data_IF_154650626834
#
_entry.id   IF_154650626834
#
_cell.length_a   1.000
_cell.length_b   1.000
_cell.length_c   1.000
_cell.angle_alpha   90.00
_cell.angle_beta   90.00
_cell.angle_gamma   90.00
#
_symmetry.space_group_name_H-M   'P 1'
#
loop_
_entity.id
_entity.type
_entity.pdbx_description
1 polymer ?
#
# COMPACT_ATOMS: atom_id res chain seq x y z
N UNK A 1 -20.40 4.18 0.40
CA UNK A 1 -20.36 5.32 -0.24
C UNK A 1 -19.91 6.02 -1.25
N UNK A 2 -20.26 7.05 -2.49
CA UNK A 2 -19.38 7.51 -3.14
C UNK A 2 -20.02 9.16 -2.83
N UNK A 3 -18.89 9.83 -2.75
CA UNK A 3 -18.71 11.57 -2.37
C UNK A 3 -17.93 12.23 -3.18
N UNK A 4 -18.72 13.19 -3.96
CA UNK A 4 -18.27 13.72 -4.88
C UNK A 4 -17.57 15.33 -4.93
N UNK A 5 -16.45 15.58 -4.16
CA UNK A 5 -16.17 17.39 -3.64
C UNK A 5 -15.91 18.12 -5.23
N UNK A 6 -16.65 18.52 -5.10
CA UNK A 6 -17.30 20.02 -6.32
C UNK A 6 -16.67 21.18 -6.13
N UNK A 7 -15.77 21.83 -7.25
CA UNK A 7 -15.55 23.30 -6.87
C UNK A 7 -14.32 23.91 -8.02
N UNK A 8 -14.17 24.87 -8.12
CA UNK A 8 -13.57 25.94 -9.02
C UNK A 8 -11.64 25.26 -8.97
N UNK A 9 -11.49 25.66 -10.39
CA UNK A 9 -9.68 25.44 -9.88
C UNK A 9 -9.34 25.88 -8.94
N UNK A 10 -8.40 25.73 -7.54
CA UNK A 10 -8.09 26.33 -6.94
C UNK A 10 -8.80 26.83 -5.58
N UNK A 11 -9.91 26.05 -5.55
CA UNK A 11 -10.92 25.92 -4.49
C UNK A 11 -9.91 25.07 -3.26
N UNK A 12 -9.32 24.82 -3.73
CA UNK A 12 -8.81 23.66 -2.26
C UNK A 12 -8.80 22.40 -2.55
N UNK A 13 -9.44 21.96 -3.08
CA UNK A 13 -9.80 20.63 -3.42
C UNK A 13 -8.72 19.37 -2.72
N UNK A 14 -8.04 19.63 -3.92
CA UNK A 14 -6.31 18.58 -2.93
C UNK A 14 -6.07 18.87 -1.92
N UNK A 15 -5.82 20.21 -1.36
CA UNK A 15 -5.76 20.23 -0.42
C UNK A 15 -6.35 19.88 0.77
N UNK A 16 -7.81 20.06 0.81
CA UNK A 16 -9.04 19.41 1.59
C UNK A 16 -8.23 17.72 1.75
N UNK A 17 -8.27 16.80 0.27
CA UNK A 17 -7.78 15.79 0.04
C UNK A 17 -6.47 15.01 1.12
N UNK A 18 -5.69 15.97 0.91
CA UNK A 18 -4.26 15.77 1.44
C UNK A 18 -4.42 15.83 3.23
N UNK A 19 -5.01 16.49 3.63
CA UNK A 19 -5.78 17.05 4.84
C UNK A 19 -5.97 16.17 5.50
N UNK A 20 -7.37 14.91 4.91
CA UNK A 20 -7.75 14.32 5.21
C UNK A 20 -6.77 12.75 5.55
N UNK A 21 -6.12 12.71 3.91
CA UNK A 21 -4.75 11.45 3.74
C UNK A 21 -3.97 11.82 4.83
N UNK A 22 -4.21 12.94 6.06
CA UNK A 22 -2.91 13.17 7.15
C UNK A 22 -1.37 13.53 6.23
N UNK A 23 -1.57 13.63 4.79
CA UNK A 23 -0.33 14.09 4.29
C UNK A 23 0.00 15.79 4.46
N UNK A 24 -0.71 16.73 4.93
CA UNK A 24 -0.79 18.28 5.28
C UNK A 24 -1.25 18.62 6.34
N UNK A 25 -0.60 19.63 7.63
CA UNK A 25 -1.20 19.76 8.58
C UNK A 25 -1.76 21.10 8.11
N UNK A 26 -3.37 21.51 8.55
CA UNK A 26 -4.39 22.08 8.26
C UNK A 26 -3.62 23.21 9.29
N UNK A 27 -4.15 24.83 9.13
CA UNK A 27 -4.08 26.27 9.48
C UNK A 27 -4.31 26.18 11.17
N UNK A 28 -6.09 25.86 10.94
CA UNK A 28 -7.08 25.23 12.01
C UNK A 28 -7.28 24.22 11.95
N UNK A 29 -8.07 24.07 13.19
CA UNK A 29 -8.78 22.63 13.22
C UNK A 29 -8.42 21.88 13.22
N UNK A 30 -9.38 20.85 13.04
CA UNK A 30 -8.32 19.15 12.80
C UNK A 30 -9.15 18.14 12.06
N UNK A 31 -8.65 17.50 11.15
CA UNK A 31 -9.80 16.02 11.01
C UNK A 31 -9.20 14.47 11.57
N UNK A 32 -10.35 14.33 12.39
CA UNK A 32 -10.59 13.21 13.41
C UNK A 32 -11.20 12.03 12.66
N UNK A 33 -10.06 11.03 12.22
CA UNK A 33 -10.33 9.42 11.72
C UNK A 33 -10.49 8.83 13.03
N UNK A 34 -11.38 7.90 12.82
CA UNK A 34 -11.62 6.71 13.98
C UNK A 34 -10.61 5.70 13.63
N UNK A 35 -9.62 5.27 15.11
CA UNK A 35 -8.55 4.11 15.00
C UNK A 35 -8.71 3.28 14.47
N UNK A 36 -8.21 2.53 13.23
CA UNK A 36 -8.30 1.52 12.07
C UNK A 36 -8.59 1.55 11.25
N UNK A 37 -9.01 2.90 11.02
CA UNK A 37 -9.47 3.08 9.26
C UNK A 37 -8.49 3.72 8.73
N UNK A 38 -8.47 2.91 7.37
CA UNK A 38 -7.54 3.16 6.74
C UNK A 38 -7.55 3.78 5.34
N UNK A 39 -6.76 5.02 4.97
CA UNK A 39 -7.09 5.56 3.71
C UNK A 39 -5.96 5.60 2.94
N UNK A 40 -6.51 5.28 1.80
CA UNK A 40 -6.05 5.94 0.70
C UNK A 40 -6.25 6.81 -0.38
N UNK A 41 -5.12 7.22 -0.68
CA UNK A 41 -4.95 8.93 -1.95
C UNK A 41 -4.15 8.43 -2.55
N UNK A 42 -4.89 8.87 -3.90
CA UNK A 42 -4.19 9.05 -5.33
C UNK A 42 -3.99 10.63 -5.67
N UNK A 43 -2.49 10.76 -5.55
CA UNK A 43 -2.52 12.83 -6.31
C UNK A 43 -2.81 12.38 -7.91
N UNK A 44 -2.77 13.24 -8.25
CA UNK A 44 -3.33 14.27 -9.45
C UNK A 44 -1.87 13.76 -10.25
N UNK A 45 -0.89 14.02 -9.69
CA UNK A 45 0.42 13.24 -10.17
C UNK A 45 1.17 12.69 -9.56
N UNK A 46 2.01 11.89 -10.46
CA UNK A 46 2.65 10.41 -9.43
C UNK A 46 4.20 9.76 -10.23
N UNK A 47 5.19 9.92 -9.69
CA UNK A 47 6.25 8.92 -10.49
C UNK A 47 6.21 7.33 -9.88
N UNK A 48 5.52 6.99 -10.83
CA UNK A 48 6.36 5.35 -11.22
C UNK A 48 7.56 5.51 -11.50
N UNK A 49 7.99 4.29 -10.55
CA UNK A 49 9.96 3.33 -11.14
C UNK A 49 9.79 3.21 -12.24
N UNK A 50 10.73 3.93 -13.45
CA UNK A 50 10.69 3.42 -14.73
C UNK A 50 11.91 2.37 -14.93
N UNK A 51 12.26 1.18 -13.55
CA UNK A 51 13.05 0.45 -13.98
C UNK A 51 12.49 -1.47 -14.11
N UNK A 52 11.16 -1.05 -13.52
CA UNK A 52 10.68 -2.46 -13.18
C UNK A 52 9.55 -3.03 -13.99
N UNK A 53 9.17 -3.72 -14.49
CA UNK A 53 7.28 -4.71 -14.80
C UNK A 53 6.27 -4.52 -14.27
N UNK A 54 5.30 -4.08 -14.86
CA UNK A 54 4.39 -3.87 -14.34
C UNK A 54 3.38 -4.72 -13.28
N UNK A 55 4.13 -6.03 -12.73
CA UNK A 55 3.66 -6.97 -12.10
C UNK A 55 4.19 -6.69 -10.53
N UNK A 56 6.00 -6.49 -11.40
CA UNK A 56 6.88 -6.03 -10.07
C UNK A 56 6.71 -5.04 -9.25
N UNK A 57 6.23 -3.54 -10.26
CA UNK A 57 5.70 -2.47 -9.59
C UNK A 57 4.46 -3.12 -8.07
N UNK A 58 3.39 -3.36 -8.89
CA UNK A 58 1.98 -3.78 -8.01
C UNK A 58 2.51 -4.64 -6.83
N UNK A 59 3.81 -5.94 -7.39
CA UNK A 59 3.80 -6.51 -6.05
C UNK A 59 4.53 -5.85 -5.05
N UNK A 60 4.91 -4.70 -5.05
CA UNK A 60 5.44 -3.73 -3.87
C UNK A 60 4.46 -3.71 -2.83
N UNK A 61 3.33 -3.09 -3.20
CA UNK A 61 2.44 -3.49 -2.26
C UNK A 61 2.52 -4.29 -1.01
N UNK A 62 2.81 -5.49 -1.05
CA UNK A 62 3.13 -6.31 -0.62
C UNK A 62 4.42 -6.96 0.12
N UNK A 63 5.08 -6.18 0.32
CA UNK A 63 6.85 -5.93 0.42
C UNK A 63 6.90 -5.88 2.17
N UNK A 64 5.57 -5.48 2.83
CA UNK A 64 5.42 -5.60 4.31
C UNK A 64 5.48 -7.20 4.73
N UNK A 65 5.46 -7.92 3.59
CA UNK A 65 5.28 -9.73 4.11
C UNK A 65 6.65 -9.83 3.92
N UNK A 66 7.52 -9.47 3.27
CA UNK A 66 8.78 -9.34 2.66
C UNK A 66 10.02 -8.93 4.17
N UNK A 67 9.26 -8.21 4.28
CA UNK A 67 9.97 -7.12 5.62
C UNK A 67 9.65 -7.47 6.78
N UNK A 68 8.64 -8.40 7.13
CA UNK A 68 8.35 -9.33 8.30
C UNK A 68 8.73 -11.04 8.26
N UNK A 69 9.04 -11.60 7.06
CA UNK A 69 9.75 -12.28 7.15
C UNK A 69 11.52 -12.24 7.39
N UNK A 70 12.10 -11.46 6.82
CA UNK A 70 13.30 -11.03 7.19
C UNK A 70 13.71 -10.53 8.67
N UNK A 71 12.44 -9.67 9.25
CA UNK A 71 12.38 -9.51 10.51
C UNK A 71 12.47 -10.66 11.24
N UNK A 72 11.71 -11.81 11.06
CA UNK A 72 11.59 -13.13 11.94
C UNK A 72 12.96 -14.03 11.33
N UNK A 73 13.30 -13.69 10.53
CA UNK A 73 14.67 -14.47 9.85
C UNK A 73 15.32 -14.29 10.77
N UNK A 74 15.86 -13.21 11.23
CA UNK A 74 16.44 -12.21 12.22
C UNK A 74 16.75 -12.25 13.05
N UNK A 75 15.27 -12.01 14.15
CA UNK A 75 14.97 -12.71 15.65
C UNK A 75 15.31 -14.02 15.80
N UNK A 76 15.00 -15.43 14.94
CA UNK A 76 15.26 -16.42 15.27
C UNK A 76 16.52 -16.33 14.99
N UNK A 77 17.22 -15.92 14.24
CA UNK A 77 19.26 -16.21 14.75
C UNK A 77 19.64 -15.41 15.74
N UNK A 78 19.15 -14.37 16.33
CA UNK A 78 19.35 -13.82 17.02
C UNK A 78 18.96 -14.99 18.51
N UNK A 79 18.03 -15.24 18.64
CA UNK A 79 17.55 -16.67 19.48
C UNK A 79 18.61 -17.67 19.65
N UNK A 80 18.93 -18.18 18.25
CA UNK A 80 19.86 -19.11 18.07
C UNK A 80 20.96 -18.82 18.63
N UNK A 81 21.53 -17.70 18.96
CA UNK A 81 22.95 -16.98 19.35
C UNK A 81 22.73 -17.17 21.34
N UNK A 82 21.89 -16.76 21.49
CA UNK A 82 21.06 -15.82 23.19
C UNK A 82 21.71 -17.61 23.93
N UNK A 83 21.52 -17.27 25.28
CA UNK A 83 21.25 -18.39 26.52
C UNK A 83 21.56 -17.47 27.30
N UNK A 84 20.71 -16.30 27.75
CA UNK A 84 19.94 -16.00 28.80
C UNK A 84 18.61 -15.44 28.74
N UNK A 85 18.33 -17.30 28.92
CA UNK A 85 16.72 -17.73 28.66
C UNK A 85 15.98 -17.39 29.69
N UNK A 86 16.23 -16.61 30.40
CA UNK A 86 15.15 -16.34 31.82
C UNK A 86 15.14 -14.45 31.60
N UNK A 87 16.01 -14.13 30.35
CA UNK A 87 15.96 -12.48 30.30
C UNK A 87 15.00 -12.15 29.74
N UNK A 88 14.13 -10.79 30.44
CA UNK A 88 13.09 -10.24 29.96
C UNK A 88 13.45 -9.64 28.22
N UNK A 89 14.33 -9.59 27.76
CA UNK A 89 14.73 -9.41 26.70
C UNK A 89 14.40 -10.72 25.53
N UNK A 90 15.07 -11.87 25.92
CA UNK A 90 14.83 -13.09 25.30
C UNK A 90 13.22 -12.86 25.49
N UNK A 91 12.16 -13.22 26.85
CA UNK A 91 10.95 -13.27 26.70
C UNK A 91 10.29 -12.22 25.22
N UNK A 92 10.61 -11.14 25.16
CA UNK A 92 10.24 -9.71 24.15
C UNK A 92 10.68 -10.22 22.85
N UNK A 93 11.74 -10.76 22.27
CA UNK A 93 11.81 -11.26 21.03
C UNK A 93 11.34 -12.52 20.67
N UNK A 94 10.98 -13.60 21.89
CA UNK A 94 9.82 -14.69 21.60
C UNK A 94 8.56 -14.29 21.28
N UNK A 95 8.10 -13.11 21.98
CA UNK A 95 6.58 -12.41 22.04
C UNK A 95 6.95 -11.95 20.46
N UNK A 96 7.87 -11.10 20.06
CA UNK A 96 7.57 -10.90 18.68
C UNK A 96 7.75 -11.71 17.35
N UNK A 97 8.44 -12.88 17.97
CA UNK A 97 8.66 -13.88 16.75
C UNK A 97 6.92 -14.60 16.83
N UNK A 98 6.35 -14.91 17.78
CA UNK A 98 5.10 -15.58 17.79
C UNK A 98 4.53 -14.62 17.12
N UNK A 99 4.43 -12.80 17.21
CA UNK A 99 3.21 -12.40 16.72
C UNK A 99 3.98 -12.28 15.50
N UNK A 100 5.00 -12.30 15.06
CA UNK A 100 5.17 -12.11 13.52
C UNK A 100 4.84 -13.33 12.88
N UNK A 101 5.28 -14.62 13.22
CA UNK A 101 4.33 -15.99 12.88
C UNK A 101 3.19 -15.62 12.46
N UNK A 102 2.40 -15.31 13.68
CA UNK A 102 0.84 -15.31 13.45
C UNK A 102 0.61 -14.72 12.31
N UNK A 103 1.25 -13.51 12.01
CA UNK A 103 0.96 -12.22 10.82
C UNK A 103 0.89 -12.89 9.67
N UNK A 104 2.50 -13.53 9.53
CA UNK A 104 2.68 -14.19 8.08
C UNK A 104 2.09 -15.64 7.58
N UNK A 105 1.22 -16.27 8.95
CA UNK A 105 0.21 -17.41 8.57
C UNK A 105 -0.96 -17.02 7.81
N UNK A 106 -1.68 -15.52 8.62
CA UNK A 106 -2.45 -14.71 7.76
C UNK A 106 -2.02 -14.31 6.41
N UNK A 107 -1.30 -13.80 6.11
CA UNK A 107 -0.87 -12.92 4.94
C UNK A 107 -0.76 -14.37 4.01
N UNK A 108 0.06 -15.42 4.21
CA UNK A 108 -0.11 -16.43 3.57
C UNK A 108 -0.73 -17.24 2.72
N UNK A 109 -1.90 -17.25 3.77
CA UNK A 109 -3.55 -18.05 3.44
C UNK A 109 -4.55 -17.05 2.41
N UNK A 110 -4.01 -15.70 2.13
CA UNK A 110 -4.37 -15.22 0.86
C UNK A 110 -3.47 -15.20 -0.19
N UNK A 111 -4.39 -15.38 -1.55
CA UNK A 111 -3.51 -15.42 -2.90
C UNK A 111 -3.55 -13.96 -3.45
N UNK A 112 -2.21 -13.41 -3.36
CA UNK A 112 -1.60 -12.10 -3.69
C UNK A 112 -1.76 -12.07 -5.16
N UNK A 113 -0.84 -13.30 -5.80
CA UNK A 113 -0.79 -13.57 -6.70
C UNK A 113 -2.37 -13.39 -7.77
N UNK A 114 -3.21 -14.04 -7.64
CA UNK A 114 -4.37 -14.20 -8.46
C UNK A 114 -4.86 -12.47 -7.69
N UNK A 115 -5.11 -12.25 -7.10
CA UNK A 115 -5.61 -10.83 -6.54
C UNK A 115 -5.48 -9.70 -7.08
N UNK A 116 -3.96 -9.68 -7.68
CA UNK A 116 -3.24 -9.02 -8.45
C UNK A 116 -3.22 -8.75 -9.94
N UNK A 117 -4.03 -9.98 -10.21
CA UNK A 117 -3.93 -10.52 -11.71
C UNK A 117 -5.62 -10.05 -11.97
N UNK A 118 -6.28 -10.19 -11.22
CA UNK A 118 -7.80 -9.73 -11.00
C UNK A 118 -8.07 -8.24 -11.12
N UNK A 119 -7.11 -7.77 -10.08
CA UNK A 119 -7.04 -6.47 -10.13
C UNK A 119 -6.74 -5.77 -11.18
N UNK A 120 -5.59 -6.27 -11.86
CA UNK A 120 -5.54 -5.48 -13.24
C UNK A 120 -5.85 -5.59 -14.63
N UNK A 121 -6.54 -7.11 -14.35
CA UNK A 121 -7.32 -7.10 -15.45
C UNK A 121 -8.66 -6.45 -15.64
N UNK A 122 -8.85 -6.16 -14.20
CA UNK A 122 -10.15 -5.35 -14.02
C UNK A 122 -10.17 -3.96 -14.29
N UNK A 123 -8.61 -3.45 -14.22
CA UNK A 123 -8.49 -1.97 -14.74
C UNK A 123 -8.20 -1.66 -16.28
N UNK A 124 -7.90 -2.50 -17.11
CA UNK A 124 -8.33 -2.78 -18.76
C UNK A 124 -6.93 -3.60 -18.93
N UNK A 125 -5.68 -3.81 -17.78
CA UNK A 125 -4.83 -4.22 -18.71
C UNK A 125 -4.71 -6.07 -18.87
N UNK A 126 -4.09 -6.71 -20.06
CA UNK A 126 -3.94 -7.83 -19.86
C UNK A 126 -2.76 -9.03 -20.18
N UNK A 127 -2.79 -9.88 -19.87
CA UNK A 127 -1.56 -11.35 -18.73
C UNK A 127 -0.31 -10.26 -19.95
N UNK A 128 -0.51 -10.00 -20.85
CA UNK A 128 0.79 -9.59 -21.74
C UNK A 128 1.42 -8.82 -21.48
N UNK A 129 0.71 -7.59 -20.51
CA UNK A 129 1.17 -6.73 -19.99
C UNK A 129 2.06 -6.38 -18.63
N UNK A 130 2.03 -7.76 -18.04
CA UNK A 130 2.50 -7.93 -16.80
C UNK A 130 4.08 -8.18 -16.87
N UNK A 131 4.83 -8.25 -17.74
CA UNK A 131 6.02 -8.42 -18.28
C UNK A 131 6.76 -6.85 -18.72
N UNK A 132 6.27 -6.22 -18.98
CA UNK A 132 6.50 -5.09 -19.76
C UNK A 132 6.87 -4.16 -18.67
N UNK A 133 8.06 -3.25 -18.91
CA UNK A 133 8.65 -2.06 -18.41
C UNK A 133 7.72 -0.91 -18.29
N UNK A 134 7.58 -0.75 -16.68
CA UNK A 134 6.14 0.83 -16.49
C UNK A 134 6.89 1.79 -17.42
N UNK A 135 8.00 1.75 -18.23
CA UNK A 135 8.33 3.49 -18.32
C UNK A 135 7.55 3.26 -20.00
N UNK A 136 6.96 1.71 -20.33
CA UNK A 136 6.39 1.70 -21.66
C UNK A 136 4.95 2.40 -21.66
N UNK A 137 4.12 2.21 -20.58
CA UNK A 137 3.17 2.79 -20.22
C UNK A 137 2.60 4.14 -20.30
N UNK A 138 1.71 4.72 -20.95
CA UNK A 138 1.51 6.13 -20.83
C UNK A 138 0.74 6.45 -19.37
N UNK A 139 0.94 8.11 -19.30
CA UNK A 139 0.42 8.74 -17.72
C UNK A 139 -0.91 8.19 -17.47
N UNK A 140 -1.89 7.96 -18.19
CA UNK A 140 -3.33 7.20 -17.94
C UNK A 140 -2.92 5.86 -17.63
N UNK A 141 -1.89 4.97 -18.27
CA UNK A 141 -1.65 3.50 -17.60
C UNK A 141 -0.82 3.47 -16.53
N UNK A 142 -0.16 4.34 -16.12
CA UNK A 142 0.69 4.64 -14.66
C UNK A 142 -0.43 5.08 -14.00
N UNK A 143 -1.11 5.73 -14.52
CA UNK A 143 -2.26 6.24 -13.32
C UNK A 143 -3.32 4.99 -12.98
N UNK A 144 -3.56 3.82 -14.05
CA UNK A 144 -4.00 2.85 -13.71
C UNK A 144 -3.65 1.59 -12.45
N UNK A 145 -1.97 1.28 -12.56
CA UNK A 145 -1.08 0.76 -11.97
C UNK A 145 -1.33 1.24 -10.44
N UNK A 146 -0.95 3.21 -10.39
CA UNK A 146 -1.45 3.10 -8.90
C UNK A 146 -2.60 2.82 -8.29
N UNK A 147 -3.80 3.27 -8.80
CA UNK A 147 -4.98 2.60 -8.55
C UNK A 147 -5.56 1.20 -7.93
N UNK A 148 -4.40 0.33 -8.96
CA UNK A 148 -4.36 -1.15 -8.49
C UNK A 148 -3.48 -1.61 -7.19
N UNK A 149 -2.47 -0.60 -6.92
CA UNK A 149 -1.84 -0.55 -5.51
C UNK A 149 -2.10 -0.06 -4.59
N UNK A 150 -3.48 0.91 -4.51
CA UNK A 150 -4.31 1.31 -3.84
C UNK A 150 -5.34 0.46 -3.14
N UNK A 151 -5.75 -0.33 -4.39
CA UNK A 151 -7.11 -1.36 -4.27
C UNK A 151 -6.52 -2.60 -3.65
N UNK A 152 -5.36 -3.09 -4.07
CA UNK A 152 -4.61 -3.81 -3.09
C UNK A 152 -4.17 -3.90 -2.00
N UNK A 153 -4.59 -2.56 -1.16
CA UNK A 153 -4.12 -2.23 0.28
C UNK A 153 -5.96 -2.29 0.94
N UNK A 154 -6.52 -2.59 0.45
CA UNK A 154 -8.47 -2.35 0.90
C UNK A 154 -8.07 -1.39 1.83
N UNK A 155 -8.38 0.07 1.52
CA UNK A 155 -8.22 1.16 2.13
C UNK A 155 -9.89 0.92 2.28
N UNK A 156 -10.27 1.24 3.49
CA UNK A 156 -12.12 1.66 4.06
C UNK A 156 -12.08 3.12 3.27
N UNK A 157 -11.17 3.89 3.34
CA UNK A 157 -11.48 5.56 2.70
C UNK A 157 -10.52 5.79 1.42
N UNK A 158 -10.90 5.68 -0.09
CA UNK A 158 -10.19 5.70 -0.99
C UNK A 158 -10.70 7.05 -1.34
N UNK A 159 -9.44 8.19 -1.66
CA UNK A 159 -9.65 9.37 -1.95
C UNK A 159 -8.86 9.85 -3.22
N UNK A 160 -9.54 10.32 -4.05
CA UNK A 160 -9.10 10.63 -5.65
C UNK A 160 -9.14 11.89 -5.80
N UNK A 161 -8.03 12.40 -6.34
CA UNK A 161 -7.76 13.77 -6.96
C UNK A 161 -7.71 13.97 -8.43
N UNK A 162 -8.89 14.37 -8.84
CA UNK A 162 -8.93 14.81 -10.57
C UNK A 162 -8.99 13.06 -11.23
N UNK A 163 -9.69 12.48 -10.87
CA UNK A 163 -9.11 10.67 -11.23
C UNK A 163 -9.51 10.52 -13.08
N UNK A 164 -10.48 12.11 -13.16
CA UNK A 164 -10.84 11.97 -14.29
C UNK A 164 -9.98 12.31 -15.67
N UNK A 165 -9.31 12.81 -15.32
CA UNK A 165 -8.04 13.49 -16.55
C UNK A 165 -7.22 12.27 -17.29
N UNK A 166 -7.26 10.95 -16.32
CA UNK A 166 -6.80 9.90 -16.46
C UNK A 166 -7.10 8.74 -16.42
N UNK A 167 -8.53 8.59 -16.66
CA UNK A 167 -9.02 7.09 -16.92
C UNK A 167 -9.93 6.99 -18.06
#
# INVERSE_FOLDING_TARGET
>A
DRIALVGKNGAGKSTMLKIIANLQTPTSGGVAVPSGVTIGYLPQQMKLADETTLLQEVRKTFSHIDNMQQRLDALNMQLSERTDYESDEYRRIIDEVSLLTENLAMEQSENHEAEMERTLIGLGFVRSDFDRPTAEFSGGWRMRVEIAKLLLRHPDLLLLDEPTNHL
#
